data_IF_270980712834
#
_entry.id   IF_270980712834
#
_cell.length_a   1.000
_cell.length_b   1.000
_cell.length_c   1.000
_cell.angle_alpha   90.00
_cell.angle_beta   90.00
_cell.angle_gamma   90.00
#
_symmetry.space_group_name_H-M   'P 1'
#
loop_
_entity.id
_entity.type
_entity.pdbx_description
1 polymer ?
#
# COMPACT_ATOMS: atom_id res chain seq x y z
N UNK A 1 5.77 3.64 -11.13
CA UNK A 1 4.74 2.70 -10.66
C UNK A 1 4.43 3.32 -9.16
N UNK A 2 3.36 2.64 -9.26
CA UNK A 2 2.57 2.84 -7.52
C UNK A 2 2.23 1.45 -7.22
N UNK A 3 2.02 0.97 -5.74
CA UNK A 3 2.26 0.08 -4.91
C UNK A 3 0.89 0.61 -3.84
N UNK A 4 0.54 -0.77 -3.54
CA UNK A 4 0.01 -0.79 -2.52
C UNK A 4 0.20 -1.65 -1.00
N UNK A 5 0.40 -1.36 0.36
CA UNK A 5 1.03 -2.10 0.94
C UNK A 5 0.08 -1.98 2.27
N UNK A 6 -0.40 -3.40 2.85
CA UNK A 6 -1.53 -3.61 3.52
C UNK A 6 -1.02 -3.91 4.96
N UNK A 7 -1.41 -3.48 6.11
CA UNK A 7 -0.70 -3.84 7.51
C UNK A 7 -1.87 -3.68 8.10
N UNK A 8 -2.59 -4.57 9.44
CA UNK A 8 -2.88 -4.50 10.43
C UNK A 8 -2.60 -3.52 11.20
N UNK A 9 -3.42 -2.61 12.12
CA UNK A 9 -3.45 -1.18 12.35
C UNK A 9 -3.52 -1.41 13.57
N UNK A 10 -3.87 -2.39 14.30
CA UNK A 10 -3.74 -3.00 15.76
C UNK A 10 -1.98 -3.46 16.16
N UNK A 11 -1.38 -3.39 14.83
CA UNK A 11 0.16 -4.15 14.81
C UNK A 11 1.30 -2.69 14.64
N UNK A 12 0.65 -2.47 13.81
CA UNK A 12 1.51 -1.48 12.56
C UNK A 12 0.37 -0.61 11.96
N UNK A 13 0.53 1.05 12.62
CA UNK A 13 -0.75 1.72 11.86
C UNK A 13 -0.38 2.91 11.08
N UNK A 14 -0.86 3.25 10.37
CA UNK A 14 -0.24 4.61 9.21
C UNK A 14 0.00 5.31 10.04
N UNK A 15 -0.32 5.84 11.60
CA UNK A 15 -0.67 6.43 12.59
C UNK A 15 1.26 6.26 13.21
N UNK A 16 1.50 5.17 13.36
CA UNK A 16 2.99 4.51 14.24
C UNK A 16 3.89 5.11 12.77
N UNK A 17 3.72 5.58 11.70
CA UNK A 17 4.72 5.65 10.04
C UNK A 17 4.88 7.15 10.70
N UNK A 18 4.07 7.76 10.47
CA UNK A 18 3.67 8.85 10.47
C UNK A 18 4.68 9.27 12.28
N UNK A 19 4.51 8.75 13.15
CA UNK A 19 5.20 8.65 14.73
C UNK A 19 6.61 8.62 13.73
N UNK A 20 7.08 7.50 13.54
CA UNK A 20 8.15 6.74 13.27
C UNK A 20 8.71 7.39 12.23
N UNK A 21 7.97 8.61 11.32
CA UNK A 21 8.53 9.24 10.29
C UNK A 21 9.28 7.79 8.89
N UNK A 22 10.09 7.28 9.48
CA UNK A 22 10.09 5.80 8.26
C UNK A 22 10.43 4.99 9.21
N UNK A 23 10.43 3.81 8.12
CA UNK A 23 9.94 2.23 8.87
C UNK A 23 10.38 1.16 7.69
N UNK A 24 10.98 0.41 7.93
CA UNK A 24 11.43 -0.99 7.29
C UNK A 24 10.44 -1.75 7.25
N UNK A 25 9.58 -1.81 6.15
CA UNK A 25 8.82 -2.83 5.83
C UNK A 25 9.31 -4.53 5.68
N UNK A 26 9.35 -5.18 6.63
CA UNK A 26 9.95 -6.25 6.45
C UNK A 26 8.85 -7.56 7.01
N UNK A 27 9.19 -8.64 7.55
CA UNK A 27 8.30 -9.77 7.63
C UNK A 27 7.14 -10.76 7.43
N UNK A 28 7.69 -10.09 5.90
CA UNK A 28 6.70 -10.88 5.07
C UNK A 28 7.23 -11.97 4.43
N UNK A 29 6.26 -12.97 4.34
CA UNK A 29 6.67 -13.87 3.93
C UNK A 29 6.17 -14.71 2.46
N UNK A 30 5.13 -14.66 2.26
CA UNK A 30 4.35 -14.61 0.77
C UNK A 30 5.18 -14.57 -0.11
N UNK A 31 5.45 -15.60 -1.10
CA UNK A 31 6.56 -14.99 -2.12
C UNK A 31 6.25 -14.16 -3.89
N UNK A 32 4.89 -14.05 -3.51
CA UNK A 32 4.50 -13.07 -4.48
C UNK A 32 4.63 -11.71 -3.53
N UNK A 33 4.16 -11.32 -2.52
CA UNK A 33 4.57 -10.42 -1.99
C UNK A 33 6.13 -9.91 -1.73
N UNK A 34 6.88 -10.77 -1.73
CA UNK A 34 8.43 -10.29 -1.27
C UNK A 34 8.87 -10.58 -3.00
N UNK A 35 8.43 -10.97 -3.65
CA UNK A 35 8.45 -10.54 -5.62
C UNK A 35 8.60 -9.44 -5.70
N UNK A 36 7.35 -8.18 -5.59
CA UNK A 36 7.03 -7.35 -5.16
C UNK A 36 7.67 -6.29 -4.69
N UNK A 37 7.60 -6.63 -3.32
CA UNK A 37 8.72 -5.76 -2.63
C UNK A 37 10.42 -5.91 -3.51
N UNK A 38 10.65 -6.60 -4.27
CA UNK A 38 12.04 -6.60 -4.99
C UNK A 38 11.79 -5.76 -5.97
N UNK A 39 10.51 -5.75 -6.65
CA UNK A 39 10.54 -4.54 -7.67
C UNK A 39 10.37 -3.52 -7.49
N UNK A 40 10.38 -2.56 -6.08
CA UNK A 40 10.08 -1.31 -5.52
C UNK A 40 11.56 -0.96 -6.02
N UNK A 41 10.95 0.42 -6.57
CA UNK A 41 11.96 1.30 -6.82
C UNK A 41 12.05 2.55 -6.00
N UNK A 42 13.12 3.56 -5.23
CA UNK A 42 13.33 4.45 -4.85
C UNK A 42 12.45 5.39 -5.58
N UNK A 43 11.56 6.43 -4.46
CA UNK A 43 10.93 7.33 -5.26
C UNK A 43 9.40 6.99 -5.43
N UNK A 44 9.23 5.68 -5.63
CA UNK A 44 8.10 5.07 -5.95
C UNK A 44 6.86 5.63 -4.97
N UNK A 45 5.37 6.40 -5.13
CA UNK A 45 4.61 6.16 -4.28
C UNK A 45 3.89 4.81 -3.97
N UNK A 46 3.99 4.86 -2.40
CA UNK A 46 3.17 3.56 -1.61
C UNK A 46 1.89 4.30 -1.15
N UNK A 47 0.61 3.26 -1.41
CA UNK A 47 -0.41 3.77 -0.40
C UNK A 47 -0.68 2.54 0.53
N UNK A 48 -0.88 3.05 1.57
CA UNK A 48 -1.01 2.57 3.01
C UNK A 48 -2.48 1.92 3.18
N UNK A 49 -2.72 0.51 3.14
CA UNK A 49 -4.23 -0.18 3.58
C UNK A 49 -3.94 -0.76 4.93
N UNK A 50 -5.24 -0.14 5.37
CA UNK A 50 -5.66 -0.84 7.15
C UNK A 50 -6.52 -1.97 6.90
N UNK A 51 -5.90 -3.36 7.15
CA UNK A 51 -6.54 -4.66 7.07
C UNK A 51 -7.65 -4.79 8.51
N UNK A 52 -8.41 -5.46 8.90
CA UNK A 52 -9.05 -5.73 10.33
C UNK A 52 -10.57 -5.02 9.71
N UNK A 53 -10.89 -4.58 10.34
CA UNK A 53 -12.34 -4.06 10.73
C UNK A 53 -12.40 -2.94 9.72
N UNK A 54 -10.87 -2.30 9.73
CA UNK A 54 -11.18 -0.67 8.66
C UNK A 54 -11.29 -0.71 7.22
N UNK A 55 -10.70 -2.00 6.63
CA UNK A 55 -10.42 -2.33 4.96
C UNK A 55 -10.69 -1.19 4.27
N UNK A 56 -9.17 -0.22 4.03
CA UNK A 56 -9.66 0.83 3.42
C UNK A 56 -7.91 1.21 3.37
N UNK A 57 -7.66 2.05 2.35
CA UNK A 57 -6.59 3.13 2.21
C UNK A 57 -6.39 4.53 2.78
N UNK A 58 -5.43 4.58 3.83
CA UNK A 58 -5.62 5.60 4.81
C UNK A 58 -4.50 6.77 4.67
N UNK A 59 -3.30 6.44 3.93
CA UNK A 59 -1.95 7.02 3.30
C UNK A 59 -1.27 6.84 2.57
N UNK A 60 -0.76 7.78 2.41
CA UNK A 60 0.55 7.60 1.53
C UNK A 60 2.03 7.32 2.26
N UNK A 61 2.69 7.04 1.34
CA UNK A 61 4.41 6.87 1.49
C UNK A 61 4.99 6.73 0.46
N UNK A 62 6.31 7.13 0.68
CA UNK A 62 7.24 6.68 -0.59
C UNK A 62 7.97 5.48 -0.22
N UNK A 63 8.99 4.81 -1.44
CA UNK A 63 10.42 3.99 -1.47
C UNK A 63 10.85 5.12 -0.88
N UNK A 64 11.98 4.48 -0.27
CA UNK A 64 13.03 5.44 0.52
C UNK A 64 14.12 4.77 -0.02
N UNK A 65 14.09 3.59 -0.09
CA UNK A 65 15.01 2.62 -0.93
C UNK A 65 14.90 1.05 -0.79
N UNK A 66 15.20 0.26 -1.58
CA UNK A 66 15.12 -1.34 -1.07
C UNK A 66 15.97 -1.66 -1.44
N UNK A 67 16.14 -3.23 -0.66
CA UNK A 67 17.54 -3.82 -0.97
C UNK A 67 16.90 -5.22 -0.33
N UNK A 68 18.11 -6.21 -0.30
CA UNK A 68 18.34 -7.49 0.46
C UNK A 68 18.07 -8.32 -0.76
N UNK A 69 17.73 -9.54 -0.58
CA UNK A 69 17.65 -10.26 -1.45
C UNK A 69 16.91 -11.89 -1.21
N UNK A 70 16.19 -12.00 -2.21
CA UNK A 70 15.20 -13.25 -1.43
C UNK A 70 14.52 -13.18 -0.79
N UNK A 71 14.16 -13.99 0.84
CA UNK A 71 13.56 -14.13 1.78
C UNK A 71 13.95 -12.64 2.94
N UNK A 72 15.35 -12.05 2.35
CA UNK A 72 15.79 -11.33 3.45
C UNK A 72 15.23 -9.24 2.50
N UNK A 73 14.40 -9.74 1.77
CA UNK A 73 14.34 -8.17 1.16
C UNK A 73 13.63 -7.33 2.10
N UNK A 74 13.98 -6.37 2.01
CA UNK A 74 13.59 -5.13 2.74
C UNK A 74 13.05 -3.87 2.42
N UNK A 75 12.32 -2.98 2.38
CA UNK A 75 12.57 -1.96 1.54
C UNK A 75 12.01 -1.12 2.97
N UNK A 76 12.49 0.34 2.77
CA UNK A 76 12.12 1.44 3.35
C UNK A 76 10.97 2.78 3.01
N UNK A 77 10.15 2.47 3.93
CA UNK A 77 9.31 3.78 3.18
C UNK A 77 9.28 4.79 4.52
N UNK A 78 9.24 5.88 3.59
CA UNK A 78 8.51 6.85 4.52
C UNK A 78 7.19 7.73 4.20
N UNK A 79 6.69 8.19 5.72
CA UNK A 79 5.12 8.87 5.85
C UNK A 79 5.39 10.14 4.86
N UNK A 80 3.84 9.96 3.86
CA UNK A 80 4.12 11.23 3.20
C UNK A 80 2.40 12.02 3.41
N UNK A 81 1.91 11.40 3.60
CA UNK A 81 0.53 12.40 3.81
C UNK A 81 -0.56 11.08 4.51
N UNK A 82 -1.51 11.51 5.34
CA UNK A 82 -2.80 11.07 5.29
C UNK A 82 -3.54 11.50 4.01
N UNK A 83 -4.45 10.24 3.40
CA UNK A 83 -5.28 10.80 2.41
C UNK A 83 -6.82 11.87 3.46
N UNK A 84 -6.91 12.76 2.31
CA UNK A 84 -8.21 13.62 2.90
C UNK A 84 -9.44 12.82 3.23
N UNK A 85 -9.40 12.15 2.66
CA UNK A 85 -10.32 10.55 2.72
C UNK A 85 -10.03 9.27 2.94
N UNK A 86 -9.87 8.73 3.40
CA UNK A 86 -9.70 7.27 3.52
C UNK A 86 -10.75 6.24 2.49
N UNK A 87 -10.14 5.57 1.56
CA UNK A 87 -10.63 4.89 0.37
C UNK A 87 -11.21 3.64 0.47
N UNK A 88 -12.03 3.43 0.91
CA UNK A 88 -13.08 1.51 1.23
C UNK A 88 -12.70 0.45 0.34
N UNK A 89 -12.26 -0.05 0.77
CA UNK A 89 -12.09 -1.21 -0.31
C UNK A 89 -13.14 -1.48 -0.80
N UNK A 90 -14.58 -1.11 -0.98
CA UNK A 90 -15.86 -1.67 -1.04
C UNK A 90 -15.90 -0.74 -2.53
N UNK A 91 -15.23 0.61 -2.13
CA UNK A 91 -15.63 1.70 -3.24
C UNK A 91 -14.61 1.02 -4.73
N UNK A 92 -13.23 0.45 -4.10
CA UNK A 92 -12.23 -0.07 -5.05
C UNK A 92 -13.08 -1.22 -5.88
N UNK A 93 -13.67 -1.89 -5.31
CA UNK A 93 -14.66 -3.22 -5.97
C UNK A 93 -15.61 -3.08 -6.74
N UNK A 94 -16.04 -1.85 -6.82
CA UNK A 94 -17.09 -0.94 -7.25
C UNK A 94 -16.40 -0.07 -8.79
N UNK A 95 -14.86 0.21 -8.87
CA UNK A 95 -14.56 0.58 -9.61
C UNK A 95 -13.60 -0.41 -11.18
N UNK A 96 -14.09 0.10 -11.97
CA UNK A 96 -13.73 -0.76 -13.45
C UNK A 96 -12.28 -0.68 -13.54
N UNK A 97 -11.36 -0.12 -12.60
CA UNK A 97 -10.07 0.02 -12.74
C UNK A 97 -9.24 -1.51 -11.74
N UNK A 98 -9.97 -1.83 -10.85
CA UNK A 98 -9.51 -2.71 -9.95
C UNK A 98 -10.06 -3.70 -10.40
N UNK A 99 -10.69 -4.10 -11.57
CA UNK A 99 -11.97 -5.03 -12.03
C UNK A 99 -10.47 -6.62 -12.10
N UNK A 100 -9.47 -6.40 -12.10
CA UNK A 100 -8.73 -7.37 -12.47
C UNK A 100 -7.42 -7.39 -11.77
N UNK A 101 -7.27 -6.29 -10.81
CA UNK A 101 -6.32 -6.55 -9.59
C UNK A 101 -5.89 -7.48 -9.07
N UNK A 102 -5.26 -7.62 -8.48
CA UNK A 102 -5.02 -8.55 -7.63
C UNK A 102 -5.12 -8.14 -6.20
N UNK A 103 -5.89 -7.36 -5.55
CA UNK A 103 -6.24 -6.31 -4.42
C UNK A 103 -7.53 -7.05 -4.17
N UNK A 104 -8.13 -7.46 -5.61
CA UNK A 104 -9.48 -8.08 -4.85
C UNK A 104 -9.17 -9.21 -5.64
N UNK A 105 -8.72 -9.86 -6.23
CA UNK A 105 -8.68 -11.59 -6.58
C UNK A 105 -7.73 -12.18 -5.82
N UNK A 106 -6.58 -11.40 -4.71
CA UNK A 106 -5.61 -11.86 -4.10
C UNK A 106 -6.05 -11.38 -2.36
N UNK A 107 -6.82 -11.62 -2.18
CA UNK A 107 -7.23 -10.81 -0.52
C UNK A 107 -6.04 -10.82 0.11
N UNK A 108 -5.02 -12.00 0.00
CA UNK A 108 -4.08 -12.40 1.10
C UNK A 108 -3.00 -11.82 0.61
N UNK A 109 -2.50 -11.40 -0.35
CA UNK A 109 -1.43 -10.69 -0.78
C UNK A 109 -0.98 -9.11 -0.30
N UNK A 110 -0.40 -8.97 0.50
CA UNK A 110 0.11 -7.89 1.14
C UNK A 110 0.88 -6.63 0.83
N UNK A 111 1.20 -7.18 -0.52
CA UNK A 111 1.37 -5.71 -1.47
C UNK A 111 1.33 -6.16 -2.46
N UNK A 112 0.95 -4.69 -3.30
CA UNK A 112 0.25 -4.51 -4.45
C UNK A 112 0.58 -3.99 -5.28
N UNK A 113 0.92 -4.65 -7.01
CA UNK A 113 1.19 -3.26 -7.71
C UNK A 113 -0.43 -2.54 -8.07
N UNK A 114 -0.15 -1.45 -8.86
CA UNK A 114 -0.70 -0.88 -8.71
C UNK A 114 -0.80 0.10 -10.18
N UNK A 115 -1.04 -0.20 -11.23
CA UNK A 115 -1.49 0.59 -12.63
C UNK A 115 -2.07 1.74 -12.31
N UNK A 116 -1.55 2.74 -13.77
CA UNK A 116 -1.78 4.05 -13.43
C UNK A 116 -3.31 4.19 -13.28
N UNK A 117 -3.98 3.96 -14.17
CA UNK A 117 -5.15 3.87 -13.80
C UNK A 117 -6.06 3.82 -12.56
N UNK A 118 -5.28 2.43 -11.62
CA UNK A 118 -5.67 2.25 -10.46
C UNK A 118 -5.52 3.09 -9.77
N UNK A 119 -4.07 3.74 -10.05
CA UNK A 119 -3.57 4.70 -8.80
C UNK A 119 -4.33 6.08 -9.04
N UNK A 120 -4.79 6.55 -9.80
CA UNK A 120 -5.58 7.62 -10.42
C UNK A 120 -7.21 7.85 -9.05
N UNK A 121 -7.38 6.09 -9.52
CA UNK A 121 -8.79 5.82 -9.02
C UNK A 121 -8.69 6.46 -7.27
N UNK A 122 -7.89 5.58 -7.11
CA UNK A 122 -7.22 6.38 -5.56
C UNK A 122 -7.83 7.36 -5.29
N UNK A 123 -6.33 8.57 -5.83
CA UNK A 123 -6.56 9.72 -5.85
C UNK A 123 -7.71 10.79 -6.19
N UNK A 124 -8.50 10.08 -6.91
CA UNK A 124 -9.38 10.69 -7.41
C UNK A 124 -10.54 10.94 -5.90
N UNK A 125 -10.90 9.29 -5.85
CA UNK A 125 -11.65 9.39 -4.44
C UNK A 125 -11.42 10.01 -3.41
N UNK A 126 -9.83 9.94 -2.98
CA UNK A 126 -9.33 10.34 -1.93
C UNK A 126 -9.24 12.11 -1.65
N UNK A 127 -9.27 12.84 -2.83
CA UNK A 127 -9.63 14.30 -2.97
C UNK A 127 -11.20 14.82 -3.00
N UNK A 128 -11.87 13.94 -3.19
CA UNK A 128 -13.32 14.29 -3.18
C UNK A 128 -13.75 14.23 -2.00
N UNK A 129 -14.13 15.37 -1.48
CA UNK A 129 -14.20 15.49 0.29
C UNK A 129 -15.70 16.38 -0.23
N UNK A 130 -16.66 15.51 -1.08
CA UNK A 130 -17.83 15.96 -0.76
C UNK A 130 -18.70 15.68 0.02
#
# INVERSE_FOLDING_TARGET
MAWLVKTEPGEYSFDDLVRDRRTVWDGVSNPQALKNLRSMSAGERVFVYHTGDERRVVGRAEVVRAGGAGKDVAVELKAVDRLVRPVPLADLKADRAFAESPLLRQGRLSVVPLSEAQERAIEARARNAA
#
